data_IF_137130061550
#
_entry.id   IF_137130061550
#
_cell.length_a   1.000
_cell.length_b   1.000
_cell.length_c   1.000
_cell.angle_alpha   90.00
_cell.angle_beta   90.00
_cell.angle_gamma   90.00
#
_symmetry.space_group_name_H-M   'P 1'
#
loop_
_entity.id
_entity.type
_entity.pdbx_description
1 polymer ?
#
# COMPACT_ATOMS: atom_id res chain seq x y z
N UNK A 1 -9.36 16.59 -14.12
CA UNK A 1 -10.70 17.16 -14.53
C UNK A 1 -11.69 16.36 -15.33
N UNK A 2 -12.71 15.91 -14.89
CA UNK A 2 -13.60 15.42 -15.79
C UNK A 2 -14.84 16.60 -16.00
N UNK A 3 -14.59 17.69 -17.27
CA UNK A 3 -16.04 18.17 -17.60
C UNK A 3 -17.34 17.72 -17.42
N UNK A 4 -18.13 18.40 -16.37
CA UNK A 4 -19.47 17.76 -16.48
C UNK A 4 -20.48 18.59 -17.09
N UNK A 5 -20.96 17.98 -18.24
CA UNK A 5 -22.03 19.02 -19.13
C UNK A 5 -23.68 18.99 -19.19
N UNK A 6 -24.12 19.92 -19.76
CA UNK A 6 -25.76 20.08 -19.11
C UNK A 6 -26.14 18.53 -19.31
N UNK A 7 -27.11 18.13 -18.58
CA UNK A 7 -27.84 17.02 -18.75
C UNK A 7 -26.97 15.69 -18.16
N UNK A 8 -25.44 16.14 -17.31
CA UNK A 8 -24.82 15.00 -16.78
C UNK A 8 -25.01 15.35 -15.53
N UNK A 9 -25.36 16.14 -14.92
CA UNK A 9 -25.86 16.45 -13.30
C UNK A 9 -25.47 15.27 -12.91
N UNK A 10 -25.97 14.25 -13.16
CA UNK A 10 -26.50 12.62 -11.97
C UNK A 10 -24.79 12.44 -12.10
N UNK A 11 -23.90 12.47 -12.69
CA UNK A 11 -22.46 12.69 -12.38
C UNK A 11 -22.10 13.45 -11.02
N UNK A 12 -22.28 14.20 -10.41
CA UNK A 12 -22.28 15.06 -9.24
C UNK A 12 -22.91 14.43 -7.64
N UNK A 13 -23.81 13.86 -8.54
CA UNK A 13 -24.56 12.15 -6.53
C UNK A 13 -23.09 11.64 -6.48
N UNK A 14 -23.28 11.59 -5.36
CA UNK A 14 -22.48 11.20 -4.60
C UNK A 14 -22.14 9.57 -4.64
N UNK A 15 -23.77 8.60 -4.71
CA UNK A 15 -23.88 7.29 -4.88
C UNK A 15 -23.60 6.60 -6.23
N UNK A 16 -23.97 7.74 -7.34
CA UNK A 16 -24.31 7.03 -8.78
C UNK A 16 -23.48 7.14 -9.19
N UNK A 17 -22.07 8.63 -9.28
CA UNK A 17 -20.66 9.06 -9.81
C UNK A 17 -19.89 7.81 -9.13
N UNK A 18 -20.29 7.09 -7.69
CA UNK A 18 -18.94 5.83 -7.68
C UNK A 18 -19.79 4.53 -8.50
N UNK A 19 -20.66 4.62 -8.40
CA UNK A 19 -21.16 3.21 -9.25
C UNK A 19 -20.81 3.08 -10.67
N UNK A 20 -20.74 4.69 -11.34
CA UNK A 20 -20.99 4.51 -12.82
C UNK A 20 -19.78 4.79 -13.54
N UNK A 21 -18.24 5.37 -12.25
CA UNK A 21 -16.74 5.26 -12.60
C UNK A 21 -16.25 4.23 -12.08
N UNK A 22 -16.58 3.39 -11.08
CA UNK A 22 -15.93 1.85 -10.36
C UNK A 22 -15.31 1.62 -11.17
N UNK A 23 -15.26 1.12 -12.30
CA UNK A 23 -14.31 0.52 -13.37
C UNK A 23 -13.65 1.15 -13.68
N UNK A 24 -13.66 2.25 -14.22
CA UNK A 24 -12.85 3.07 -14.49
C UNK A 24 -11.57 3.39 -13.45
N UNK A 25 -12.51 3.69 -12.29
CA UNK A 25 -10.89 3.79 -11.26
C UNK A 25 -10.54 2.45 -11.45
N UNK A 26 -10.93 1.41 -11.35
CA UNK A 26 -10.29 -0.22 -11.26
C UNK A 26 -9.31 -0.11 -12.24
N UNK A 27 -9.75 0.38 -13.42
CA UNK A 27 -8.53 0.23 -14.63
C UNK A 27 -7.54 0.87 -14.35
N UNK A 28 -7.56 2.42 -13.84
CA UNK A 28 -6.52 3.13 -13.80
C UNK A 28 -5.85 3.00 -12.59
N UNK A 29 -6.47 2.97 -11.57
CA UNK A 29 -5.71 2.34 -10.27
C UNK A 29 -4.31 1.18 -10.39
N UNK A 30 -5.12 0.00 -10.98
CA UNK A 30 -4.53 -1.31 -11.79
C UNK A 30 -3.17 -1.07 -12.58
N UNK A 31 -3.70 -0.21 -13.47
CA UNK A 31 -2.39 0.88 -14.43
C UNK A 31 -1.29 1.29 -13.36
N UNK A 32 -2.03 2.33 -12.03
CA UNK A 32 -0.99 2.78 -11.64
C UNK A 32 -0.06 2.40 -10.73
N UNK A 33 -0.75 1.11 -10.48
CA UNK A 33 0.08 -0.23 -9.37
C UNK A 33 1.22 -1.17 -10.14
N UNK A 34 0.95 -1.37 -11.88
CA UNK A 34 1.27 -2.26 -12.21
C UNK A 34 0.36 -3.35 -12.25
N UNK A 35 -0.77 -3.46 -11.61
CA UNK A 35 -1.59 -4.50 -11.27
C UNK A 35 -2.16 -5.32 -12.14
N UNK A 36 -2.43 -6.45 -11.97
CA UNK A 36 -3.11 -7.40 -13.29
C UNK A 36 -4.80 -7.68 -12.49
N UNK A 37 -5.19 -7.71 -13.76
CA UNK A 37 -6.91 -7.64 -13.24
C UNK A 37 -7.87 -8.64 -12.54
N UNK A 38 -6.59 -10.03 -12.98
CA UNK A 38 -7.25 -11.13 -12.84
C UNK A 38 -7.32 -11.50 -11.33
N UNK A 39 -5.75 -10.87 -10.89
CA UNK A 39 -4.73 -11.69 -9.61
C UNK A 39 -5.20 -10.08 -8.54
N UNK A 40 -5.77 -8.95 -9.20
CA UNK A 40 -5.44 -7.71 -8.00
C UNK A 40 -6.80 -7.13 -8.22
N UNK A 41 -7.17 -5.97 -7.02
CA UNK A 41 -7.96 -5.37 -6.82
C UNK A 41 -8.11 -4.31 -6.57
N UNK A 42 -9.18 -2.96 -6.71
CA UNK A 42 -8.55 -1.42 -6.35
C UNK A 42 -9.53 -1.19 -5.57
N UNK A 43 -9.33 -0.37 -3.93
CA UNK A 43 -10.05 0.17 -3.15
C UNK A 43 -9.94 1.67 -3.05
N UNK A 44 -10.71 2.41 -3.06
CA UNK A 44 -10.35 3.93 -2.68
C UNK A 44 -10.86 3.77 -0.77
N UNK A 45 -9.92 4.21 -0.45
CA UNK A 45 -9.97 5.08 1.45
C UNK A 45 -10.37 6.44 1.14
N UNK A 46 -11.03 7.10 2.58
CA UNK A 46 -10.99 8.52 2.80
C UNK A 46 -9.36 8.96 2.59
N UNK A 47 -8.61 8.21 3.85
CA UNK A 47 -6.93 8.97 3.26
C UNK A 47 -6.32 7.83 3.35
N UNK A 48 -4.82 7.78 2.75
CA UNK A 48 -4.00 6.93 3.08
C UNK A 48 -3.85 6.11 4.58
N UNK A 49 -4.20 6.74 5.73
CA UNK A 49 -3.82 6.24 7.00
C UNK A 49 -5.08 5.73 7.24
N UNK A 50 -6.17 5.94 6.42
CA UNK A 50 -7.13 4.56 6.67
C UNK A 50 -7.14 3.93 6.02
N UNK A 51 -6.39 3.69 4.74
CA UNK A 51 -6.66 2.55 4.16
C UNK A 51 -4.94 1.47 4.87
N UNK A 52 -4.32 2.22 5.27
CA UNK A 52 -2.89 1.69 6.20
C UNK A 52 -3.69 0.48 7.02
N UNK A 53 -4.28 1.76 7.79
CA UNK A 53 -5.59 1.05 9.40
C UNK A 53 -6.52 -0.28 8.81
N UNK A 54 -6.90 0.35 7.57
CA UNK A 54 -7.86 -1.03 7.32
C UNK A 54 -7.05 -2.13 6.75
N UNK A 55 -5.95 -2.29 5.70
CA UNK A 55 -5.12 -3.32 5.40
C UNK A 55 -3.97 -3.72 7.28
N UNK A 56 -3.87 -2.82 7.64
CA UNK A 56 -3.26 -3.89 8.92
C UNK A 56 -4.71 -4.67 9.82
N UNK A 57 -5.78 -4.96 9.84
CA UNK A 57 -6.76 -5.13 10.66
C UNK A 57 -7.20 -6.26 10.37
N UNK A 58 -7.16 -6.55 8.28
CA UNK A 58 -6.99 -7.41 7.69
C UNK A 58 -5.92 -8.22 7.64
N UNK A 59 -4.82 -7.82 7.55
CA UNK A 59 -3.82 -8.43 6.91
C UNK A 59 -2.84 -9.12 8.43
N UNK A 60 -2.87 -8.49 9.58
CA UNK A 60 -1.97 -8.80 10.03
C UNK A 60 -2.74 -9.63 11.56
N UNK A 61 -2.61 -10.64 11.82
CA UNK A 61 -2.94 -11.67 12.85
C UNK A 61 -2.85 -11.02 14.02
N UNK A 62 -4.13 -10.51 14.84
CA UNK A 62 -3.97 -10.13 16.40
C UNK A 62 -2.69 -10.45 17.36
N UNK A 63 -2.33 -9.87 18.23
CA UNK A 63 -0.64 -10.10 19.02
C UNK A 63 0.20 -10.82 18.29
N UNK A 64 0.40 -10.98 17.43
CA UNK A 64 1.44 -10.99 16.21
C UNK A 64 2.53 -9.91 16.39
N UNK A 65 3.83 -10.37 16.18
CA UNK A 65 5.02 -8.93 15.73
C UNK A 65 4.87 -8.80 14.33
N UNK A 66 4.84 -7.15 14.04
CA UNK A 66 5.30 -7.03 12.56
C UNK A 66 6.51 -5.96 12.43
N UNK A 67 7.60 -6.52 11.14
CA UNK A 67 8.18 -5.83 11.28
C UNK A 67 8.21 -4.85 10.42
N UNK A 68 8.89 -3.48 10.84
CA UNK A 68 8.53 -2.80 9.64
C UNK A 68 10.04 -2.32 8.95
N UNK A 69 10.13 -1.97 7.46
CA UNK A 69 10.99 -1.46 7.27
C UNK A 69 11.46 -0.08 6.33
N UNK A 70 12.06 0.80 6.19
CA UNK A 70 12.29 2.02 5.04
C UNK A 70 13.63 2.44 5.53
N UNK A 71 13.75 3.28 4.34
CA UNK A 71 15.08 4.01 4.65
C UNK A 71 15.43 5.13 5.82
N UNK A 72 14.56 5.71 6.82
CA UNK A 72 14.81 6.55 7.51
C UNK A 72 14.20 5.91 8.60
N UNK A 73 12.97 5.84 8.99
CA UNK A 73 11.57 5.25 9.77
C UNK A 73 10.57 5.73 9.12
N UNK A 74 9.55 4.40 9.78
CA UNK A 74 8.51 3.86 9.14
C UNK A 74 7.58 5.45 9.66
N UNK A 75 6.51 6.05 8.60
CA UNK A 75 5.21 6.89 9.42
C UNK A 75 4.77 6.37 10.31
N UNK A 76 4.25 7.46 11.46
CA UNK A 76 3.97 6.99 12.53
C UNK A 76 2.41 6.45 12.60
N UNK A 77 2.06 6.49 11.16
CA UNK A 77 0.63 6.07 10.63
C UNK A 77 0.72 4.44 10.14
N UNK A 78 1.69 4.20 10.37
CA UNK A 78 1.86 2.75 10.26
C UNK A 78 1.97 2.12 11.46
N UNK A 79 2.75 2.42 12.23
CA UNK A 79 2.85 2.37 13.83
C UNK A 79 1.71 2.00 14.49
N UNK A 80 1.08 3.50 14.25
CA UNK A 80 -0.72 3.61 14.91
C UNK A 80 -1.45 2.25 14.07
N UNK A 81 -1.62 1.66 13.04
CA UNK A 81 -2.20 1.40 12.53
C UNK A 81 -2.18 -0.32 12.72
N UNK A 82 -0.49 -0.84 12.89
CA UNK A 82 -0.29 -2.21 13.45
C UNK A 82 -0.56 -2.10 15.03
N UNK A 83 -0.40 -1.02 15.84
CA UNK A 83 -1.14 -0.98 17.33
C UNK A 83 -2.52 -1.29 17.26
N UNK A 84 -3.04 -0.80 16.36
CA UNK A 84 -4.76 -0.76 16.67
C UNK A 84 -5.40 -1.53 16.07
N UNK A 85 -4.69 -2.63 15.09
CA UNK A 85 -4.83 -3.92 14.99
C UNK A 85 -4.37 -4.99 16.09
N UNK A 86 -3.79 -4.73 17.00
CA UNK A 86 -3.49 -5.83 18.40
C UNK A 86 -2.92 -6.21 18.21
N UNK A 87 -1.29 -5.54 17.32
CA UNK A 87 0.40 -5.74 17.08
C UNK A 87 1.34 -5.55 17.73
N UNK A 88 2.60 -6.18 18.01
CA UNK A 88 3.74 -5.22 18.48
C UNK A 88 4.48 -5.05 16.85
N UNK A 89 5.11 -3.52 17.04
CA UNK A 89 5.62 -3.15 15.86
C UNK A 89 7.39 -3.07 16.16
N UNK A 90 8.66 -3.24 15.14
CA UNK A 90 9.63 -2.77 15.65
C UNK A 90 9.60 -2.69 14.02
N UNK A 91 10.25 -1.31 14.14
CA UNK A 91 10.92 -0.44 12.50
C UNK A 91 12.08 -0.37 12.25
N UNK A 92 12.85 -1.04 11.17
CA UNK A 92 14.11 -1.86 11.00
C UNK A 92 14.44 -0.48 9.50
N UNK A 93 15.95 -0.36 9.24
CA UNK A 93 16.75 0.14 8.46
C UNK A 93 17.64 -0.07 7.57
N UNK A 94 18.09 -1.53 8.64
CA UNK A 94 19.25 -2.15 7.70
C UNK A 94 19.22 -3.34 7.29
N UNK A 95 19.43 -4.00 6.42
CA UNK A 95 18.76 -5.25 5.52
C UNK A 95 19.62 -6.25 6.26
N UNK A 96 20.46 -6.42 7.36
CA UNK A 96 21.19 -7.31 7.75
C UNK A 96 19.80 -7.81 9.30
N UNK A 97 19.32 -6.65 10.28
CA UNK A 97 18.75 -6.36 10.94
C UNK A 97 17.25 -7.42 10.52
N UNK A 98 16.94 -6.52 9.10
CA UNK A 98 15.55 -6.96 8.54
C UNK A 98 15.51 -8.46 8.36
N UNK A 99 16.79 -9.10 7.70
CA UNK A 99 17.09 -10.66 7.18
C UNK A 99 16.70 -11.37 8.57
N UNK A 100 17.54 -11.01 9.60
CA UNK A 100 17.09 -11.43 10.73
C UNK A 100 15.84 -11.86 11.62
N UNK A 101 15.15 -10.69 11.71
CA UNK A 101 14.15 -10.44 11.99
C UNK A 101 13.05 -11.27 11.11
N UNK A 102 13.01 -11.18 9.98
CA UNK A 102 12.13 -12.46 8.93
C UNK A 102 12.56 -13.40 8.93
N UNK A 103 13.70 -13.85 9.72
CA UNK A 103 14.47 -15.48 9.56
C UNK A 103 13.86 -15.86 11.33
N UNK A 104 13.41 -15.05 11.79
CA UNK A 104 12.57 -15.18 13.60
C UNK A 104 11.92 -16.52 13.42
N UNK A 105 12.36 -17.01 14.38
CA UNK A 105 10.61 -17.58 15.11
C UNK A 105 10.33 -17.46 16.50
N UNK A 106 8.67 -17.37 16.72
CA UNK A 106 7.61 -17.32 15.39
C UNK A 106 8.01 -16.31 14.13
N UNK A 107 7.77 -16.76 13.31
CA UNK A 107 7.82 -15.60 12.01
C UNK A 107 6.90 -14.41 12.33
N UNK A 108 7.75 -13.44 12.00
CA UNK A 108 6.19 -11.89 12.04
C UNK A 108 5.47 -12.26 11.04
N UNK A 109 4.40 -11.48 11.50
CA UNK A 109 3.02 -11.57 11.17
C UNK A 109 2.53 -11.00 9.86
N UNK A 110 3.55 -9.53 9.81
CA UNK A 110 3.45 -9.24 8.02
C UNK A 110 4.71 -8.48 8.67
N UNK A 111 5.15 -7.67 7.15
CA UNK A 111 5.98 -7.35 6.76
C UNK A 111 5.31 -5.62 6.47
N UNK A 112 5.98 -4.85 6.89
CA UNK A 112 5.23 -2.90 6.25
C UNK A 112 6.34 -2.46 5.96
N UNK A 113 6.50 -2.27 4.48
CA UNK A 113 7.42 -1.79 3.81
C UNK A 113 7.14 0.10 3.48
N UNK A 114 8.04 0.71 4.22
CA UNK A 114 7.53 2.08 3.27
C UNK A 114 9.38 2.28 2.09
N UNK A 115 8.41 2.71 1.00
CA UNK A 115 9.26 2.78 -0.08
C UNK A 115 9.86 4.05 -0.10
N UNK A 116 9.34 5.11 -0.14
CA UNK A 116 9.73 6.16 -0.33
C UNK A 116 8.91 7.10 1.66
N UNK A 117 10.87 7.43 2.62
CA UNK A 117 10.39 7.86 3.70
C UNK A 117 10.38 9.23 3.74
N UNK A 118 9.06 9.62 5.09
CA UNK A 118 9.32 11.15 5.10
C UNK A 118 10.45 12.14 5.40
N UNK A 119 11.65 11.63 5.38
CA UNK A 119 12.82 12.27 5.25
C UNK A 119 13.10 12.55 3.48
N UNK A 120 12.52 11.99 2.48
CA UNK A 120 12.51 12.04 0.97
C UNK A 120 13.63 11.27 0.45
N UNK A 121 13.84 10.54 1.73
CA UNK A 121 14.76 8.91 1.20
C UNK A 121 13.87 7.81 0.72
N UNK A 122 14.41 7.38 -0.47
CA UNK A 122 13.92 6.47 -1.48
C UNK A 122 14.75 5.02 -0.72
N UNK A 123 14.25 3.64 -0.61
CA UNK A 123 14.49 2.71 -0.94
C UNK A 123 15.21 2.18 -2.03
N UNK A 124 16.72 1.52 -1.84
CA UNK A 124 17.18 1.36 -3.26
C UNK A 124 16.56 -0.06 -3.97
N UNK A 125 16.31 -0.16 -5.65
CA UNK A 125 15.71 -0.94 -5.64
C UNK A 125 16.10 -2.55 -5.48
N UNK A 126 17.26 -2.60 -5.94
CA UNK A 126 17.90 -4.39 -4.82
C UNK A 126 17.16 -4.46 -3.50
N UNK A 127 17.03 -3.59 -2.44
CA UNK A 127 16.92 -3.77 -1.30
C UNK A 127 15.21 -3.98 -0.68
N UNK A 128 14.40 -3.24 -2.08
CA UNK A 128 13.13 -3.43 -1.91
C UNK A 128 12.69 -4.65 -2.43
N UNK A 129 13.28 -5.23 -3.49
CA UNK A 129 13.16 -6.78 -3.96
C UNK A 129 13.78 -7.47 -2.76
N UNK A 130 14.48 -7.38 -2.10
CA UNK A 130 15.21 -8.68 -1.84
C UNK A 130 14.61 -8.22 -0.29
N UNK A 131 13.79 -7.61 0.86
CA UNK A 131 12.83 -7.42 1.35
C UNK A 131 11.33 -7.93 0.98
N UNK A 132 11.03 -7.74 -0.28
CA UNK A 132 9.73 -8.07 -0.64
C UNK A 132 9.77 -10.30 -0.82
N UNK A 133 10.87 -10.53 -1.34
CA UNK A 133 11.51 -11.75 -1.89
C UNK A 133 11.66 -12.87 -0.60
N UNK A 134 12.74 -12.13 0.46
CA UNK A 134 12.39 -12.65 1.88
C UNK A 134 11.40 -13.04 2.65
N UNK A 135 10.49 -11.99 2.61
CA UNK A 135 9.23 -12.06 3.10
C UNK A 135 8.21 -13.22 2.31
N UNK A 136 8.02 -13.09 0.92
CA UNK A 136 7.69 -14.15 0.40
C UNK A 136 7.99 -15.69 0.96
N UNK A 137 9.24 -15.78 0.88
CA UNK A 137 9.67 -16.94 0.78
C UNK A 137 9.22 -18.07 2.05
N UNK A 138 8.83 -16.84 3.12
CA UNK A 138 8.19 -17.34 4.34
C UNK A 138 6.58 -17.31 4.32
N UNK A 139 6.45 -16.86 3.90
CA UNK A 139 4.92 -16.42 3.73
C UNK A 139 4.24 -15.96 4.34
N UNK A 140 4.73 -14.38 4.54
CA UNK A 140 5.05 -13.14 5.59
C UNK A 140 4.47 -12.31 4.62
N UNK A 141 3.15 -11.61 4.98
CA UNK A 141 2.41 -11.04 4.13
C UNK A 141 3.39 -9.61 4.13
N UNK A 142 2.95 -9.05 3.19
CA UNK A 142 3.83 -7.85 2.69
C UNK A 142 2.62 -6.47 2.39
N UNK A 143 2.53 -5.70 3.16
CA UNK A 143 1.96 -4.33 2.90
C UNK A 143 2.65 -2.83 2.89
N UNK A 144 2.79 -1.99 1.88
CA UNK A 144 3.24 -1.35 1.24
C UNK A 144 2.65 0.53 1.36
N UNK A 145 3.24 1.12 2.03
CA UNK A 145 2.87 2.21 2.56
C UNK A 145 3.95 3.00 1.63
N UNK A 146 3.17 2.79 0.46
CA UNK A 146 3.69 3.66 -1.00
C UNK A 146 3.47 4.95 -1.35
N UNK A 147 3.12 6.07 0.03
CA UNK A 147 2.53 6.94 0.22
C UNK A 147 2.45 8.30 -1.09
N UNK A 148 4.57 8.25 -1.63
CA UNK A 148 4.53 9.14 -2.47
C UNK A 148 5.07 7.57 -4.07
N UNK A 149 5.73 6.51 -2.92
CA UNK A 149 6.41 6.21 -3.65
C UNK A 149 5.91 5.30 -4.83
N UNK A 150 4.87 4.88 -4.61
CA UNK A 150 3.87 4.81 -6.09
C UNK A 150 4.13 5.45 -7.53
N UNK A 151 4.53 6.31 -7.43
CA UNK A 151 4.86 7.34 -8.72
C UNK A 151 6.54 8.13 -8.69
N UNK A 152 6.77 8.34 -7.37
CA UNK A 152 8.57 8.73 -7.31
C UNK A 152 9.54 7.66 -7.97
N UNK A 153 8.57 6.62 -7.41
CA UNK A 153 9.62 5.22 -7.38
C UNK A 153 9.98 5.15 -9.38
N UNK A 154 8.66 4.78 -9.84
CA UNK A 154 8.77 4.61 -10.74
C UNK A 154 9.12 5.72 -11.83
N UNK A 155 8.67 6.51 -11.80
CA UNK A 155 9.06 8.03 -12.87
C UNK A 155 10.59 8.37 -12.44
N UNK A 156 10.87 8.19 -11.50
CA UNK A 156 12.58 9.03 -11.27
C UNK A 156 13.48 8.43 -11.10
N UNK A 157 13.46 6.34 -10.74
CA UNK A 157 14.19 5.87 -10.38
C UNK A 157 14.44 4.58 -10.73
N UNK A 158 13.35 4.67 -11.98
CA UNK A 158 12.81 3.50 -12.36
C UNK A 158 12.32 2.09 -11.96
N UNK A 159 12.06 2.60 -10.52
CA UNK A 159 11.93 1.12 -10.03
C UNK A 159 10.35 1.05 -10.10
N UNK A 160 9.89 -1.15 -10.33
CA UNK A 160 8.75 -1.55 -10.69
C UNK A 160 7.65 -0.53 -9.78
N UNK A 161 6.37 -1.30 -10.34
CA UNK A 161 5.28 -0.14 -9.76
C UNK A 161 5.04 -1.71 -8.68
N UNK A 162 4.53 -0.97 -7.78
CA UNK A 162 3.83 -1.57 -6.64
C UNK A 162 3.82 -3.06 -6.73
N UNK A 163 2.61 -3.48 -7.80
CA UNK A 163 2.07 -4.67 -7.80
C UNK A 163 2.48 -5.50 -9.29
N UNK A 164 3.82 -5.18 -9.57
CA UNK A 164 4.89 -5.88 -10.37
C UNK A 164 5.97 -6.63 -9.28
N UNK A 165 5.46 -6.59 -7.94
CA UNK A 165 6.03 -7.57 -6.98
C UNK A 165 4.92 -7.66 -6.58
N UNK A 166 5.45 -9.35 -5.93
CA UNK A 166 4.41 -9.92 -4.88
C UNK A 166 4.13 -9.50 -3.98
N UNK A 167 3.42 -8.38 -3.55
CA UNK A 167 3.01 -7.73 -2.56
C UNK A 167 1.66 -7.95 -1.89
N UNK A 168 1.48 -7.89 -0.59
CA UNK A 168 0.19 -8.43 -0.36
C UNK A 168 -1.02 -7.40 -0.42
N UNK A 169 -0.92 -5.89 -0.36
CA UNK A 169 -1.06 -4.87 -0.73
C UNK A 169 -0.79 -4.01 -0.08
N UNK A 170 -0.91 -2.68 -1.17
CA UNK A 170 -0.01 -1.53 -1.68
C UNK A 170 -1.25 -0.34 -0.79
N UNK A 171 -0.92 0.81 -0.12
CA UNK A 171 -1.71 1.92 0.04
C UNK A 171 -0.73 3.12 -0.85
N UNK A 172 -1.53 4.18 -1.26
CA UNK A 172 -1.09 5.71 -1.81
C UNK A 172 -2.00 6.45 -1.45
N UNK A 173 -1.53 7.91 -1.45
CA UNK A 173 -2.02 8.44 -1.28
C UNK A 173 -2.43 9.41 -2.96
N UNK A 174 -3.72 9.83 -3.01
CA UNK A 174 -3.92 10.95 -4.64
C UNK A 174 -3.39 12.42 -4.12
N UNK A 175 -3.01 12.55 -3.20
CA UNK A 175 -3.10 14.19 -2.97
C UNK A 175 -1.69 14.25 -2.87
N UNK A 176 -0.40 13.44 -3.18
CA UNK A 176 1.10 13.79 -2.96
C UNK A 176 1.64 13.63 -4.35
N UNK A 177 2.49 14.08 -4.29
CA UNK A 177 3.48 14.15 -5.67
C UNK A 177 3.26 13.69 -6.98
N UNK A 178 2.98 15.03 -7.29
CA UNK A 178 2.45 15.08 -8.68
C UNK A 178 0.75 14.57 -9.43
N UNK A 179 0.27 14.41 -7.84
CA UNK A 179 -1.40 14.39 -8.10
C UNK A 179 -2.04 15.64 -7.96
N UNK A 180 -3.12 16.47 -8.22
CA UNK A 180 -3.97 17.15 -7.88
C UNK A 180 -5.23 16.73 -7.17
N UNK A 181 -5.37 15.58 -6.97
CA UNK A 181 -6.31 14.82 -6.57
C UNK A 181 -7.07 15.68 -4.89
N UNK A 182 -8.21 14.74 -4.33
CA UNK A 182 -8.73 15.14 -3.29
C UNK A 182 -7.79 14.02 -2.11
N UNK A 183 -7.55 14.22 -0.92
CA UNK A 183 -7.12 13.77 -0.17
C UNK A 183 -7.64 12.26 -0.15
N UNK A 184 -7.41 11.40 -1.21
CA UNK A 184 -7.77 10.21 -0.67
C UNK A 184 -6.71 9.05 -0.84
N UNK A 185 -7.14 8.28 -0.22
CA UNK A 185 -6.39 6.93 -0.70
C UNK A 185 -6.84 6.11 -1.34
N UNK A 186 -5.48 5.46 -2.51
CA UNK A 186 -5.78 4.54 -2.87
C UNK A 186 -5.59 2.91 -2.37
N UNK A 187 -5.71 1.84 -2.55
CA UNK A 187 -5.62 1.19 -1.90
C UNK A 187 -5.46 -0.20 -3.55
N UNK A 188 -4.63 -1.14 -3.40
CA UNK A 188 -4.12 -1.37 -4.51
C UNK A 188 -3.49 -2.89 -4.00
N UNK A 189 -3.60 -4.69 -4.11
CA UNK A 189 -3.55 -5.97 -3.66
C UNK A 189 -4.04 -6.31 -4.60
N UNK A 190 -3.70 -7.65 -3.91
CA UNK A 190 -4.57 -9.51 -4.05
C UNK A 190 -5.71 -9.13 -3.83
N UNK A 191 -6.63 -9.53 -4.98
CA UNK A 191 -8.01 -9.67 -4.96
C UNK A 191 -8.46 -10.25 -4.07
N UNK A 192 -8.41 -11.02 -3.73
CA UNK A 192 -9.19 -11.59 -2.21
C UNK A 192 -8.80 -11.00 -1.04
N UNK A 193 -7.57 -9.69 -0.57
CA UNK A 193 -7.28 -9.05 0.86
C UNK A 193 -8.35 -8.12 0.10
N UNK A 194 -7.96 -7.29 -0.71
CA UNK A 194 -8.91 -6.68 -1.42
C UNK A 194 -10.26 -6.69 -1.25
N UNK A 195 -11.28 -7.62 -1.38
CA UNK A 195 -12.39 -8.49 -0.82
C UNK A 195 -12.75 -8.06 0.62
N UNK A 196 -11.85 -8.74 1.44
CA UNK A 196 -11.71 -8.80 2.77
C UNK A 196 -11.80 -7.48 3.09
N UNK A 197 -11.14 -6.84 2.77
CA UNK A 197 -10.68 -5.27 3.15
C UNK A 197 -12.49 -4.38 3.07
N UNK A 198 -13.36 -5.04 1.79
CA UNK A 198 -14.82 -4.19 1.73
C UNK A 198 -15.81 -5.16 2.96
N UNK A 199 -15.68 -5.66 3.41
CA UNK A 199 -16.68 -6.85 4.19
C UNK A 199 -16.53 -6.22 5.37
#
# INVERSE_FOLDING_TARGET
CMSVEPGEERLLDDELAAALLTDELKELGLKMFGGDAEAHDIMMSNRLTAGLWVAANVVVPRGSHVVGFSPTYSHPAVQRAVSDAGATFTDLTDMSELKAALAADPKPGALFLTRLAVSYQILDEADLRAAVDMAVARDIPVVVDDAGGARVGPACFGHPRTLELPVTVACTGLDKYGTLGPRLGLIGGKAEVIAAMRA
#
